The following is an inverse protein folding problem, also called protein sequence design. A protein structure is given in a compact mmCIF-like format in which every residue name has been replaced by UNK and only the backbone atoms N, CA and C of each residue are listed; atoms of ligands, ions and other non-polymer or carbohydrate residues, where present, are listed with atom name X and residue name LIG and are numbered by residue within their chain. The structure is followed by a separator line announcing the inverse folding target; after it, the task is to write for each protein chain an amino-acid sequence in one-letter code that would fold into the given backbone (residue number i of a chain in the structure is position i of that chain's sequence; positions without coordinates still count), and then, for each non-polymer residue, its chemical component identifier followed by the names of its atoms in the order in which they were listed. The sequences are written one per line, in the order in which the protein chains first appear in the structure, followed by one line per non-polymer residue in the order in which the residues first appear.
data_IF_893381624740
#
_entry.id   IF_893381624740
#
_cell.length_a   1.000
_cell.length_b   1.000
_cell.length_c   1.000
_cell.angle_alpha   90.00
_cell.angle_beta   90.00
_cell.angle_gamma   90.00
#
_symmetry.space_group_name_H-M   'P 1'
#
loop_
_entity.id
_entity.type
_entity.pdbx_description
1 polymer ?
#
# COMPACT_ATOMS: atom_id res chain seq x y z
N UNK A 1 -15.73 -35.80 -25.29
CA UNK A 1 -15.95 -35.22 -24.02
C UNK A 1 -16.11 -34.13 -24.02
N UNK A 2 -17.02 -33.27 -23.49
CA UNK A 2 -16.52 -32.10 -23.06
C UNK A 2 -15.70 -31.33 -21.38
N UNK A 3 -16.80 -32.58 -20.83
CA UNK A 3 -16.08 -32.38 -19.45
C UNK A 3 -14.58 -33.15 -19.29
N UNK A 4 -14.14 -33.91 -20.26
CA UNK A 4 -12.93 -34.68 -20.03
C UNK A 4 -12.08 -33.92 -20.55
N UNK A 5 -12.11 -32.52 -21.25
CA UNK A 5 -11.32 -31.53 -22.17
C UNK A 5 -10.69 -30.91 -20.77
N UNK A 6 -11.39 -30.56 -20.16
CA UNK A 6 -10.88 -29.26 -19.16
C UNK A 6 -11.65 -29.54 -17.79
N UNK A 7 -11.03 -30.71 -16.98
CA UNK A 7 -11.20 -30.71 -15.43
C UNK A 7 -11.33 -29.54 -14.74
N UNK A 8 -10.18 -28.64 -14.80
CA UNK A 8 -10.03 -27.25 -14.70
C UNK A 8 -10.30 -26.14 -15.27
N UNK A 9 -11.32 -26.06 -16.03
CA UNK A 9 -11.82 -24.90 -16.78
C UNK A 9 -12.28 -24.00 -15.75
N UNK A 10 -13.04 -24.30 -15.01
CA UNK A 10 -13.88 -23.34 -14.18
C UNK A 10 -12.68 -22.60 -12.99
N UNK A 11 -11.75 -23.70 -12.77
CA UNK A 11 -11.02 -23.14 -11.60
C UNK A 11 -9.83 -22.21 -12.41
N UNK A 12 -9.81 -22.27 -13.67
CA UNK A 12 -8.78 -21.14 -14.69
C UNK A 12 -9.73 -19.80 -14.93
N UNK A 13 -10.71 -19.85 -15.02
CA UNK A 13 -11.83 -18.91 -15.40
C UNK A 13 -11.76 -17.81 -14.49
N UNK A 14 -12.05 -18.49 -12.91
CA UNK A 14 -11.91 -18.36 -11.78
C UNK A 14 -10.86 -17.40 -11.38
N UNK A 15 -9.40 -17.99 -11.59
CA UNK A 15 -8.40 -17.58 -10.97
C UNK A 15 -8.16 -16.32 -11.80
N UNK A 16 -8.40 -16.62 -13.62
CA UNK A 16 -8.15 -15.09 -13.44
C UNK A 16 -9.30 -13.75 -13.48
N UNK A 17 -10.22 -14.27 -13.25
CA UNK A 17 -11.05 -13.06 -12.56
C UNK A 17 -10.88 -13.08 -10.92
N UNK A 18 -10.06 -13.47 -10.19
CA UNK A 18 -9.26 -13.08 -9.39
C UNK A 18 -8.15 -12.10 -9.57
N UNK A 19 -7.25 -12.67 -10.19
CA UNK A 19 -6.38 -11.57 -10.48
C UNK A 19 -6.98 -10.59 -11.25
N UNK A 20 -7.96 -10.20 -12.11
CA UNK A 20 -8.51 -9.13 -12.57
C UNK A 20 -8.98 -8.04 -11.86
N UNK A 21 -9.74 -8.63 -10.39
CA UNK A 21 -10.09 -8.45 -9.44
C UNK A 21 -9.11 -7.92 -8.78
N UNK A 22 -8.23 -8.03 -8.41
CA UNK A 22 -7.05 -8.16 -8.20
C UNK A 22 -6.56 -6.50 -8.51
N UNK A 23 -6.06 -6.48 -9.60
CA UNK A 23 -5.52 -5.89 -10.46
C UNK A 23 -6.62 -4.05 -10.53
N UNK A 24 -7.48 -4.87 -10.52
CA UNK A 24 -8.47 -3.28 -10.34
C UNK A 24 -8.55 -3.03 -9.26
N UNK A 25 -8.61 -3.39 -8.16
CA UNK A 25 -8.22 -3.00 -6.93
C UNK A 25 -7.24 -1.98 -6.44
N UNK A 26 -5.87 -2.63 -7.22
CA UNK A 26 -4.70 -1.75 -7.20
C UNK A 26 -5.17 -0.57 -7.75
N UNK A 27 -5.56 -0.29 -8.91
CA UNK A 27 -6.11 0.55 -9.58
C UNK A 27 -7.10 1.78 -8.85
N UNK A 28 -7.75 0.77 -8.66
CA UNK A 28 -7.87 2.13 -7.42
C UNK A 28 -7.50 2.81 -6.02
N UNK A 29 -6.80 1.86 -5.51
CA UNK A 29 -5.62 2.01 -4.33
C UNK A 29 -5.06 2.99 -5.02
N UNK A 30 -4.20 3.08 -6.29
CA UNK A 30 -3.73 4.17 -6.39
C UNK A 30 -3.83 5.27 -6.57
N UNK A 31 -5.07 5.34 -7.22
CA UNK A 31 -5.79 6.23 -7.90
C UNK A 31 -6.64 7.11 -6.39
N UNK A 32 -6.90 6.29 -5.54
CA UNK A 32 -6.86 6.64 -3.88
C UNK A 32 -5.95 7.52 -3.84
N UNK A 33 -4.83 7.11 -3.60
CA UNK A 33 -3.29 7.64 -3.20
C UNK A 33 -3.16 8.93 -4.19
N UNK A 34 -3.44 9.11 -5.19
CA UNK A 34 -3.11 10.43 -6.50
C UNK A 34 -3.90 11.34 -5.97
N UNK A 35 -4.95 10.96 -5.18
CA UNK A 35 -6.42 11.83 -4.74
C UNK A 35 -6.22 12.38 -3.36
N UNK A 36 -5.39 11.36 -2.61
CA UNK A 36 -4.76 12.38 -0.65
C UNK A 36 -5.99 11.49 -0.36
N UNK A 37 -6.82 10.75 -0.44
CA UNK A 37 -7.77 10.03 -0.11
C UNK A 37 -6.74 8.59 1.23
N UNK A 38 -6.73 9.11 1.88
CA UNK A 38 -5.92 8.08 2.73
C UNK A 38 -6.69 7.43 3.60
N UNK A 39 -7.69 7.80 3.87
CA UNK A 39 -8.81 6.75 4.77
C UNK A 39 -9.35 6.20 4.02
N UNK A 40 -10.00 6.59 2.78
CA UNK A 40 -10.31 5.28 1.86
C UNK A 40 -9.43 4.17 1.59
N UNK A 41 -8.11 4.81 1.11
CA UNK A 41 -6.97 3.67 0.83
C UNK A 41 -6.85 2.79 1.83
N UNK A 42 -6.46 3.24 3.11
CA UNK A 42 -6.97 1.95 4.37
C UNK A 42 -7.27 1.13 4.54
N UNK A 43 -8.88 1.57 4.14
CA UNK A 43 -9.92 0.55 3.92
C UNK A 43 -10.02 -0.12 3.03
N UNK A 44 -9.80 0.12 2.01
CA UNK A 44 -9.24 -0.80 0.47
C UNK A 44 -8.03 -1.76 0.77
N UNK A 45 -7.50 -1.33 1.32
CA UNK A 45 -6.08 -2.44 1.52
C UNK A 45 -6.77 -3.45 2.58
N UNK A 46 -7.40 -3.04 3.31
CA UNK A 46 -7.70 -5.01 4.07
C UNK A 46 -8.60 -5.52 3.50
N UNK A 47 -9.08 -4.86 2.11
CA UNK A 47 -10.22 -5.72 1.37
C UNK A 47 -8.97 -6.28 0.22
N UNK A 48 -8.14 -5.43 -0.42
CA UNK A 48 -7.22 -6.04 -0.88
C UNK A 48 -6.09 -7.17 -0.25
N UNK A 49 -5.74 -7.14 0.37
CA UNK A 49 -5.09 -8.19 1.95
C UNK A 49 -6.62 -9.64 1.43
N UNK A 50 -7.08 -8.97 2.09
CA UNK A 50 -8.41 -10.72 1.70
C UNK A 50 -8.31 -10.85 0.60
N UNK A 51 -8.39 -10.55 -0.37
CA UNK A 51 -8.34 -10.91 -1.80
C UNK A 51 -6.96 -11.82 -2.50
N UNK A 52 -6.14 -11.01 -2.08
CA UNK A 52 -4.99 -11.81 -1.80
C UNK A 52 -4.86 -13.11 -1.12
N UNK A 53 -5.00 -13.19 -0.04
CA UNK A 53 -5.51 -14.28 0.35
C UNK A 53 -6.46 -15.04 -0.14
N UNK A 54 -7.30 -14.79 -0.36
CA UNK A 54 -8.33 -15.69 -1.15
C UNK A 54 -7.83 -16.44 -2.52
N UNK A 55 -6.78 -15.46 -3.05
CA UNK A 55 -6.04 -16.51 -4.53
C UNK A 55 -5.90 -17.79 -3.84
N UNK A 56 -4.94 -18.00 -3.24
CA UNK A 56 -4.47 -19.33 -3.38
C UNK A 56 -4.90 -20.88 -3.27
N UNK A 57 -5.42 -20.81 -4.25
CA UNK A 57 -6.60 -21.79 -4.48
C UNK A 57 -5.61 -22.90 -4.75
N UNK A 58 -6.46 -24.44 -4.42
CA UNK A 58 -5.71 -25.43 -4.80
C UNK A 58 -4.73 -26.48 -5.77
N UNK A 59 -5.27 -25.52 -7.22
CA UNK A 59 -4.68 -25.76 -8.26
C UNK A 59 -3.26 -24.69 -8.85
N UNK A 60 -2.14 -26.21 -8.75
CA UNK A 60 -0.88 -25.53 -9.30
C UNK A 60 -0.42 -24.76 -10.40
N UNK A 61 0.15 -23.51 -10.30
CA UNK A 61 0.57 -22.96 -11.76
C UNK A 61 0.56 -23.56 -12.54
N UNK A 62 1.45 -24.84 -12.61
CA UNK A 62 2.13 -25.65 -12.99
C UNK A 62 0.86 -26.88 -13.88
N UNK A 63 -0.54 -26.53 -13.64
CA UNK A 63 -1.49 -27.56 -14.03
C UNK A 63 -2.55 -26.55 -15.35
N UNK A 64 -1.34 -25.79 -15.46
CA UNK A 64 -2.47 -24.25 -15.79
C UNK A 64 -2.00 -24.34 -17.62
N UNK A 65 -2.85 -24.18 -18.54
CA UNK A 65 -2.17 -23.96 -20.02
C UNK A 65 -1.40 -23.11 -20.14
N UNK A 66 -0.47 -22.76 -21.38
CA UNK A 66 0.40 -21.45 -21.80
C UNK A 66 -0.67 -20.18 -21.99
N UNK A 67 -1.75 -20.81 -22.54
CA UNK A 67 -2.25 -19.57 -22.34
C UNK A 67 -2.79 -18.79 -21.30
N UNK A 68 -3.63 -19.76 -20.31
CA UNK A 68 -3.42 -18.97 -18.84
C UNK A 68 -2.52 -18.76 -18.03
N UNK A 69 -1.40 -19.42 -18.26
CA UNK A 69 -0.21 -18.94 -17.69
C UNK A 69 0.19 -17.80 -18.09
N UNK A 70 0.03 -17.11 -19.54
CA UNK A 70 0.40 -16.38 -19.86
C UNK A 70 -0.05 -14.85 -19.20
N UNK A 71 -1.43 -15.20 -19.45
CA UNK A 71 -2.28 -14.28 -18.83
C UNK A 71 -2.73 -13.96 -17.45
N UNK A 72 -2.41 -14.89 -16.54
CA UNK A 72 -1.97 -14.85 -15.32
C UNK A 72 -0.86 -13.97 -15.22
N UNK A 73 0.33 -14.19 -15.99
CA UNK A 73 1.72 -13.25 -15.79
C UNK A 73 1.51 -11.84 -16.43
N UNK A 74 0.78 -11.50 -16.61
CA UNK A 74 0.43 -10.38 -17.29
C UNK A 74 0.29 -9.54 -16.13
N UNK A 75 -1.69 -10.18 -15.73
CA UNK A 75 -1.85 -9.55 -14.79
C UNK A 75 -1.08 -9.27 -13.86
N UNK A 76 -0.51 -10.45 -13.04
CA UNK A 76 0.63 -10.57 -12.20
C UNK A 76 1.83 -9.50 -12.30
N UNK A 77 1.92 -9.23 -13.50
CA UNK A 77 3.06 -8.26 -13.74
C UNK A 77 2.56 -6.80 -13.85
N UNK A 78 1.19 -5.95 -13.97
CA UNK A 78 0.53 -5.21 -13.84
C UNK A 78 0.17 -4.89 -12.26
N UNK A 79 -0.17 -5.93 -11.81
CA UNK A 79 -0.30 -6.16 -10.22
C UNK A 79 0.55 -5.06 -9.72
N UNK A 80 2.30 -5.87 -9.75
CA UNK A 80 3.10 -5.55 -8.72
C UNK A 80 3.13 -4.30 -9.46
N UNK A 81 3.41 -3.83 -10.62
CA UNK A 81 3.78 -2.47 -10.92
C UNK A 81 3.31 -1.50 -10.21
N UNK A 82 1.54 -1.84 -10.47
CA UNK A 82 0.94 -0.75 -9.40
C UNK A 82 1.01 -0.87 -7.83
N UNK A 83 1.43 -1.84 -7.59
CA UNK A 83 1.81 -1.88 -6.37
C UNK A 83 2.99 -1.69 -5.53
N UNK A 84 4.41 -1.36 -6.52
CA UNK A 84 5.26 -0.66 -6.33
C UNK A 84 5.05 0.79 -6.40
N UNK A 85 4.33 1.30 -7.54
CA UNK A 85 3.94 2.59 -7.38
C UNK A 85 2.91 3.11 -6.10
N UNK A 86 2.32 2.23 -5.28
CA UNK A 86 1.64 2.83 -4.75
C UNK A 86 2.50 2.53 -3.46
N UNK A 87 3.69 1.75 -3.21
CA UNK A 87 4.67 1.89 -1.93
C UNK A 87 5.50 3.18 -2.03
N UNK A 88 5.38 3.19 -3.64
CA UNK A 88 6.43 4.80 -3.63
C UNK A 88 5.63 6.14 -3.26
N UNK A 89 4.32 5.95 -3.57
CA UNK A 89 3.56 7.14 -2.82
C UNK A 89 3.92 7.38 -1.11
N UNK A 90 3.39 5.90 -0.87
CA UNK A 90 3.21 6.02 1.00
C UNK A 90 4.61 6.26 1.18
N UNK A 91 5.53 5.88 0.61
CA UNK A 91 6.76 6.07 1.16
C UNK A 91 7.22 7.64 1.26
N UNK A 92 6.98 8.67 -0.16
CA UNK A 92 6.61 9.80 -0.32
C UNK A 92 5.61 10.50 1.12
N UNK A 93 5.06 10.48 0.96
CA UNK A 93 3.82 10.90 1.81
C UNK A 93 4.35 10.42 3.24
N UNK A 94 4.77 9.70 3.50
CA UNK A 94 5.98 9.04 5.09
C UNK A 94 6.76 10.64 5.29
N UNK A 95 7.52 10.76 4.05
CA UNK A 95 8.72 11.49 4.23
C UNK A 95 7.86 12.59 4.30
N UNK A 96 7.32 13.12 3.64
CA UNK A 96 6.26 14.36 3.99
C UNK A 96 5.98 14.84 5.27
N UNK A 97 4.84 13.66 5.82
CA UNK A 97 4.36 13.96 6.75
C UNK A 97 5.66 14.17 7.94
N UNK A 98 7.07 13.15 7.79
CA UNK A 98 7.84 13.81 8.87
C UNK A 98 8.49 14.77 8.85
N UNK A 99 8.74 15.34 7.85
CA UNK A 99 9.01 16.73 7.19
C UNK A 99 8.07 17.75 7.97
N UNK A 100 7.30 17.81 8.16
CA UNK A 100 5.97 18.19 8.44
C UNK A 100 6.08 18.46 10.07
N UNK A 101 6.26 17.11 10.61
CA UNK A 101 6.71 16.90 12.06
C UNK A 101 7.97 17.49 12.59
N UNK A 102 9.16 17.46 11.87
CA UNK A 102 10.51 18.20 12.09
C UNK A 102 10.24 19.64 11.97
N UNK A 103 9.33 20.49 11.15
CA UNK A 103 9.02 22.12 11.24
C UNK A 103 8.10 22.09 12.29
N UNK A 104 6.65 21.13 12.44
CA UNK A 104 6.42 21.51 13.90
C UNK A 104 7.19 21.86 15.28
N UNK A 105 8.14 20.66 15.01
CA UNK A 105 8.90 20.81 16.43
C UNK A 105 9.72 21.68 16.71
N UNK A 106 10.13 21.89 15.55
CA UNK A 106 11.31 23.25 15.60
C UNK A 106 10.40 24.88 15.73
N UNK A 107 9.13 24.33 15.22
CA UNK A 107 8.39 26.15 16.06
C UNK A 107 8.06 25.79 17.13
N UNK A 108 7.58 24.41 17.64
CA UNK A 108 7.22 24.52 18.90
C UNK A 108 8.76 24.57 19.77
N UNK A 109 9.41 24.36 19.32
CA UNK A 109 10.83 24.43 20.48
C UNK A 109 11.04 26.40 19.78
N UNK A 110 11.25 26.95 19.15
CA UNK A 110 11.19 28.17 19.00
C UNK A 110 10.23 28.86 20.24
N UNK A 111 9.64 28.59 19.98
CA UNK A 111 8.49 29.29 20.17
C UNK A 111 8.61 28.98 21.88
N UNK A 112 9.07 28.06 22.38
CA UNK A 112 9.66 27.49 24.23
C UNK A 112 10.79 28.69 24.03
N UNK A 113 11.60 28.62 23.19
CA UNK A 113 12.89 29.43 23.75
C UNK A 113 12.72 30.82 23.80
N UNK A 114 11.66 31.38 22.76
CA UNK A 114 11.42 32.83 22.73
C UNK A 114 10.14 33.00 24.30
N UNK A 115 9.35 31.94 24.49
CA UNK A 115 9.10 32.05 25.64
C UNK A 115 9.40 32.40 26.86
N UNK A 116 10.80 31.37 26.79
CA UNK A 116 11.53 30.65 28.10
C UNK A 116 12.58 32.05 27.88
N UNK A 117 12.51 32.76 27.11
CA UNK A 117 14.01 33.21 26.92
C UNK A 117 13.46 34.88 28.13
N UNK A 118 12.25 35.04 28.57
CA UNK A 118 11.67 35.54 29.55
C UNK A 118 11.61 35.02 31.12
N UNK A 119 12.36 33.90 31.16
CA UNK A 119 12.74 33.30 32.24
C UNK A 119 13.87 32.31 31.86
N UNK A 120 15.03 33.03 31.99
CA UNK A 120 16.80 32.12 31.89
C UNK A 120 16.77 30.99 32.62
N UNK A 121 16.13 30.93 33.71
CA UNK A 121 16.57 29.27 34.15
C UNK A 121 15.84 28.31 33.32
N UNK A 122 14.43 28.79 33.32
CA UNK A 122 13.64 27.51 31.77
C UNK A 122 14.38 27.12 31.27
N UNK A 123 14.99 27.91 30.41
CA UNK A 123 15.93 27.49 29.24
C UNK A 123 16.83 26.31 29.31
N UNK A 124 17.43 26.92 30.70
CA UNK A 124 18.50 26.01 31.26
C UNK A 124 18.20 24.48 31.59
N UNK A 125 17.03 24.44 32.29
CA UNK A 125 16.62 23.24 32.80
C UNK A 125 16.43 22.18 31.53
N UNK A 126 15.34 23.53 30.23
CA UNK A 126 15.30 22.87 29.10
C UNK A 126 16.42 22.03 28.31
N UNK A 127 17.46 22.46 28.48
CA UNK A 127 18.78 21.60 27.95
C UNK A 127 19.27 21.08 28.59
N UNK A 128 19.05 20.80 30.35
CA UNK A 128 19.68 19.09 30.65
C UNK A 128 18.65 18.25 30.19
N UNK A 129 17.37 18.70 30.20
CA UNK A 129 16.43 17.47 30.00
C UNK A 129 16.50 16.81 28.45
N UNK A 130 17.02 17.73 27.38
CA UNK A 130 17.15 17.26 26.16
C UNK A 130 18.68 16.51 26.10
N UNK A 131 19.23 17.05 26.93
CA UNK A 131 20.78 16.23 26.97
C UNK A 131 20.94 14.54 27.39
#
# INVERSE_FOLDING_TARGET
MPYARCPYAAERARLIEQYEALLQLTERMLKLSHNNKWDELIAMETDYIAEVASIGGPLPIEHLDEATQARIGELLEAILDNDMRLRQQLIERRDALGDMLQVSRRQQDLHRAYSGGKVINAGNRFRQETS
#
